data_IF_081721448349
#
_entry.id   IF_081721448349
#
_cell.length_a   1.000
_cell.length_b   1.000
_cell.length_c   1.000
_cell.angle_alpha   90.00
_cell.angle_beta   90.00
_cell.angle_gamma   90.00
#
_symmetry.space_group_name_H-M   'P 1'
#
loop_
_entity.id
_entity.type
_entity.pdbx_description
1 polymer ?
#
# COMPACT_ATOMS: atom_id res chain seq x y z
N UNK A 1 8.92 -6.16 -10.05
CA UNK A 1 8.92 -4.73 -8.65
C UNK A 1 7.33 -4.56 -9.35
N UNK A 2 5.91 -4.47 -8.45
CA UNK A 2 4.85 -3.89 -8.90
C UNK A 2 4.80 -2.58 -8.21
N UNK A 3 3.79 -1.99 -8.98
CA UNK A 3 3.52 -0.62 -8.93
C UNK A 3 1.38 -0.76 -8.67
N UNK A 4 1.59 0.22 -7.74
CA UNK A 4 -0.07 0.45 -7.19
C UNK A 4 0.11 1.59 -7.23
N UNK A 5 -0.95 2.85 -8.23
CA UNK A 5 -1.09 4.26 -7.71
C UNK A 5 -2.35 4.13 -6.95
N UNK A 6 -2.23 4.98 -5.63
CA UNK A 6 -3.61 5.49 -5.09
C UNK A 6 -4.57 6.43 -5.50
N UNK A 7 -5.94 6.52 -5.66
CA UNK A 7 -6.79 7.76 -6.08
C UNK A 7 -6.85 8.82 -5.03
N UNK A 8 -7.12 9.39 -5.51
CA UNK A 8 -7.25 11.04 -4.51
C UNK A 8 -7.86 10.64 -3.23
N UNK A 9 -8.84 9.32 -3.25
CA UNK A 9 -9.68 9.08 -2.01
C UNK A 9 -9.56 7.96 -1.90
N UNK A 10 -9.40 7.34 -0.92
CA UNK A 10 -9.20 5.48 -0.38
C UNK A 10 -10.27 4.96 0.70
N UNK A 11 -11.18 4.97 0.38
CA UNK A 11 -12.16 5.09 1.63
C UNK A 11 -12.49 4.10 2.19
N UNK A 12 -12.78 2.98 1.57
CA UNK A 12 -13.22 1.12 1.86
C UNK A 12 -12.25 0.28 1.21
N UNK A 13 -12.60 -1.21 2.24
CA UNK A 13 -11.83 -2.51 1.72
C UNK A 13 -12.05 -2.64 -0.09
N UNK A 14 -13.21 -2.67 -0.31
CA UNK A 14 -13.95 -3.10 -1.45
C UNK A 14 -13.21 -2.25 -2.46
N UNK A 15 -13.14 -0.80 -2.20
CA UNK A 15 -12.61 0.16 -3.04
C UNK A 15 -10.95 -0.10 -3.07
N UNK A 16 -10.12 -0.70 -2.14
CA UNK A 16 -8.58 -1.23 -2.31
C UNK A 16 -8.82 -2.29 -3.60
N UNK A 17 -9.84 -3.51 -3.11
CA UNK A 17 -9.79 -4.69 -3.87
C UNK A 17 -10.34 -4.42 -5.45
N UNK A 18 -10.92 -3.04 -5.70
CA UNK A 18 -11.25 -2.81 -7.10
C UNK A 18 -9.99 -2.20 -7.94
N UNK A 19 -9.58 -1.04 -7.12
CA UNK A 19 -8.63 -0.39 -7.51
C UNK A 19 -6.97 -1.56 -7.87
N UNK A 20 -6.87 -2.59 -7.11
CA UNK A 20 -5.95 -3.86 -7.09
C UNK A 20 -6.33 -4.56 -9.11
N UNK A 21 -7.62 -4.63 -8.85
CA UNK A 21 -8.42 -5.48 -9.84
C UNK A 21 -7.93 -4.64 -11.40
N UNK A 22 -8.47 -2.94 -11.31
CA UNK A 22 -8.47 -2.33 -12.30
C UNK A 22 -7.17 -1.86 -12.48
N UNK A 23 -6.12 -2.07 -11.90
CA UNK A 23 -4.68 -1.75 -12.15
C UNK A 23 -4.11 -2.88 -12.52
N UNK A 24 -4.64 -4.18 -12.53
CA UNK A 24 -4.51 -5.73 -12.96
C UNK A 24 -3.07 -6.07 -12.07
N UNK A 25 -3.34 -5.72 -10.85
CA UNK A 25 -1.94 -6.08 -9.69
C UNK A 25 -2.40 -8.05 -9.28
N UNK A 26 -1.16 -8.75 -10.10
CA UNK A 26 -1.50 -9.81 -9.94
C UNK A 26 -1.74 -10.44 -8.89
N UNK A 27 -2.20 -11.45 -8.89
CA UNK A 27 -2.77 -12.46 -7.69
C UNK A 27 -1.49 -13.04 -6.60
N UNK A 28 -0.40 -12.93 -7.44
CA UNK A 28 0.99 -13.38 -6.50
C UNK A 28 1.86 -12.68 -7.31
N UNK A 29 2.93 -12.10 -6.14
CA UNK A 29 3.39 -11.24 -5.99
C UNK A 29 5.13 -11.71 -6.43
N UNK A 30 5.14 -13.32 -5.78
CA UNK A 30 6.27 -13.94 -5.59
C UNK A 30 7.19 -13.20 -4.62
N UNK A 31 7.05 -12.56 -3.85
CA UNK A 31 7.67 -12.51 -2.73
C UNK A 31 9.02 -10.90 -3.52
N UNK A 32 8.10 -10.41 -4.98
CA UNK A 32 8.69 -9.03 -5.08
C UNK A 32 7.97 -7.85 -4.38
N UNK A 33 8.93 -6.66 -3.89
CA UNK A 33 8.42 -5.32 -3.56
C UNK A 33 7.25 -4.62 -4.00
N UNK A 34 6.06 -4.26 -3.81
CA UNK A 34 5.61 -3.38 -4.14
C UNK A 34 5.67 -2.34 -3.95
N UNK A 35 5.23 -1.47 -4.55
CA UNK A 35 5.66 0.08 -4.58
C UNK A 35 4.01 0.76 -4.44
N UNK A 36 3.54 1.37 -3.57
CA UNK A 36 2.74 2.63 -3.58
C UNK A 36 2.71 4.30 -3.88
N UNK A 37 2.72 4.29 -4.53
CA UNK A 37 2.41 5.68 -5.27
C UNK A 37 1.12 6.62 -4.99
N UNK A 38 1.69 7.29 -3.44
CA UNK A 38 0.15 8.26 -3.00
C UNK A 38 0.49 10.26 -3.54
N UNK A 39 1.21 10.22 -4.78
CA UNK A 39 0.74 11.82 -5.12
C UNK A 39 -0.15 12.71 -5.13
N UNK A 40 -0.78 11.53 -5.26
CA UNK A 40 -2.59 12.24 -5.67
C UNK A 40 -3.24 11.99 -4.31
N UNK A 41 -3.24 11.14 -3.64
CA UNK A 41 -3.73 10.87 -2.05
C UNK A 41 -3.79 12.36 -0.84
N UNK A 42 -5.31 12.49 -1.06
CA UNK A 42 -5.23 13.30 -0.15
C UNK A 42 -5.73 13.10 1.95
N UNK A 43 -6.31 11.72 1.18
CA UNK A 43 -6.84 10.67 2.66
C UNK A 43 -7.38 9.79 2.24
N UNK A 44 -7.05 8.50 3.07
CA UNK A 44 -7.15 7.51 3.20
C UNK A 44 -7.81 6.44 4.67
N UNK A 45 -8.75 5.93 4.37
CA UNK A 45 -9.60 5.51 5.77
C UNK A 45 -8.82 4.12 6.13
N UNK A 46 -8.45 3.98 7.99
CA UNK A 46 -7.81 3.02 8.27
C UNK A 46 -8.39 1.33 7.83
N UNK A 47 -9.47 1.65 7.06
CA UNK A 47 -9.98 0.27 7.11
C UNK A 47 -9.53 0.16 5.07
N UNK A 48 -9.00 0.79 4.32
CA UNK A 48 -8.38 0.97 3.62
C UNK A 48 -7.07 0.43 3.75
N UNK A 49 -6.19 1.04 4.56
CA UNK A 49 -4.93 1.08 4.74
C UNK A 49 -4.72 -0.92 6.11
N UNK A 50 -5.77 -0.93 5.75
CA UNK A 50 -5.73 -2.33 6.70
C UNK A 50 -5.23 -3.50 5.80
N UNK A 51 -6.47 -2.83 5.00
CA UNK A 51 -6.74 -4.27 3.61
C UNK A 51 -5.84 -3.75 2.79
N UNK A 52 -4.77 -2.56 2.54
CA UNK A 52 -3.76 -2.50 1.63
C UNK A 52 -2.88 -3.57 2.43
N UNK A 53 -2.41 -3.43 3.57
CA UNK A 53 -1.33 -4.38 3.84
C UNK A 53 -1.87 -6.32 3.96
N UNK A 54 -3.14 -6.28 4.25
CA UNK A 54 -3.75 -7.58 3.82
C UNK A 54 -3.31 -8.00 2.56
N UNK A 55 -3.83 -7.33 1.60
CA UNK A 55 -4.12 -7.64 0.28
C UNK A 55 -2.98 -8.04 -0.32
N UNK A 56 -1.97 -6.75 -0.05
CA UNK A 56 -0.40 -6.73 -0.60
C UNK A 56 0.59 -7.78 -0.11
N UNK A 57 0.42 -7.87 1.27
CA UNK A 57 1.99 -8.83 2.34
C UNK A 57 0.99 -10.03 2.49
N UNK A 58 -0.21 -10.23 2.64
CA UNK A 58 -0.50 -11.87 3.12
C UNK A 58 -1.05 -12.36 1.79
N UNK A 59 -2.00 -11.85 1.01
CA UNK A 59 -2.71 -12.93 -0.08
C UNK A 59 -1.89 -12.81 -1.21
N UNK A 60 -1.36 -11.51 -1.29
CA UNK A 60 -0.63 -11.83 -2.97
C UNK A 60 1.38 -11.63 -2.66
N UNK A 61 1.28 -11.67 -1.25
CA UNK A 61 2.38 -12.66 -0.89
C UNK A 61 3.91 -11.40 -1.09
N UNK A 62 3.76 -9.76 -1.19
CA UNK A 62 4.99 -9.35 -0.94
C UNK A 62 5.78 -9.43 -0.34
N UNK A 63 7.14 -9.28 -0.51
CA UNK A 63 8.04 -9.61 0.75
C UNK A 63 8.06 -7.58 1.89
N UNK A 64 7.60 -6.78 0.62
CA UNK A 64 7.63 -5.66 1.58
C UNK A 64 7.05 -4.69 0.41
N UNK A 65 6.35 -3.67 1.36
CA UNK A 65 5.06 -2.78 0.87
C UNK A 65 6.13 -1.33 1.09
N UNK A 66 5.84 -0.35 -0.08
CA UNK A 66 6.89 0.68 0.12
C UNK A 66 5.91 1.84 0.09
N UNK A 67 5.44 2.95 0.36
CA UNK A 67 4.70 3.73 0.38
C UNK A 67 5.45 5.29 -0.17
N UNK A 68 5.42 5.83 -1.06
CA UNK A 68 6.12 7.00 -1.77
C UNK A 68 5.18 8.33 -1.79
N UNK A 69 5.25 9.03 -0.90
CA UNK A 69 4.93 10.45 -0.46
C UNK A 69 3.56 10.30 -0.20
N UNK A 70 3.16 9.06 0.60
CA UNK A 70 2.33 9.17 1.30
C UNK A 70 1.77 10.24 2.76
N UNK A 71 0.74 10.80 2.73
CA UNK A 71 0.60 11.89 3.79
C UNK A 71 0.63 11.31 4.95
N UNK A 72 1.24 11.92 6.37
CA UNK A 72 1.55 11.30 7.33
C UNK A 72 0.17 10.48 8.14
N UNK A 73 -0.81 11.23 8.34
CA UNK A 73 -1.66 10.13 8.77
C UNK A 73 -2.28 9.30 7.79
N UNK A 74 -2.04 8.95 6.83
CA UNK A 74 -2.27 7.80 5.87
C UNK A 74 -0.92 6.74 6.27
N UNK A 75 -0.09 7.15 6.26
CA UNK A 75 1.25 6.39 6.90
C UNK A 75 1.11 6.19 8.01
N UNK A 76 0.84 6.21 9.30
CA UNK A 76 0.45 5.78 10.38
C UNK A 76 -0.55 4.73 10.54
N UNK A 77 -1.49 5.20 9.62
CA UNK A 77 -2.66 3.80 9.76
C UNK A 77 -2.46 2.51 9.47
N UNK A 78 -1.38 2.38 8.01
CA UNK A 78 -0.40 1.83 6.99
C UNK A 78 0.36 0.60 8.51
N UNK A 79 1.21 1.87 9.25
CA UNK A 79 1.79 1.47 10.23
C UNK A 79 1.36 0.63 11.14
N UNK A 80 0.18 1.32 11.57
CA UNK A 80 -0.36 0.38 12.33
C UNK A 80 -1.35 -0.99 12.12
N UNK A 81 -1.89 -0.79 10.94
CA UNK A 81 -2.30 -2.17 10.15
C UNK A 81 -0.73 -3.01 10.09
N UNK A 82 0.13 -3.05 9.69
CA UNK A 82 1.07 -3.90 9.43
C UNK A 82 1.78 -4.17 10.89
N UNK A 83 1.43 -3.35 11.71
CA UNK A 83 2.03 -3.91 13.62
C UNK A 83 0.77 -5.22 13.98
N UNK A 84 -0.63 -4.53 13.96
CA UNK A 84 -1.27 -5.36 14.18
C UNK A 84 -0.98 -6.86 13.34
N UNK A 85 -1.02 -7.15 12.06
CA UNK A 85 -0.71 -8.22 11.38
C UNK A 85 1.09 -9.03 11.57
N UNK A 86 1.81 -8.39 12.52
CA UNK A 86 3.19 -8.87 12.49
C UNK A 86 4.07 -9.01 11.22
N UNK A 87 3.71 -7.36 10.80
CA UNK A 87 4.50 -7.15 9.16
C UNK A 87 5.12 -5.71 9.60
N UNK A 88 5.29 -5.13 11.01
CA UNK A 88 5.86 -4.34 11.21
C UNK A 88 7.25 -3.43 10.09
N UNK A 89 7.84 -4.63 10.25
CA UNK A 89 9.27 -3.91 8.82
C UNK A 89 9.57 -4.90 7.54
N UNK A 90 8.03 -4.88 7.69
CA UNK A 90 8.22 -5.43 5.92
C UNK A 90 7.35 -4.30 5.10
N UNK A 91 6.66 -2.85 6.07
CA UNK A 91 6.39 -1.27 5.35
C UNK A 91 7.48 -0.52 5.50
N UNK A 92 7.65 0.22 4.93
CA UNK A 92 8.88 1.56 4.80
C UNK A 92 7.85 2.71 3.74
N UNK A 93 8.18 4.03 4.06
CA UNK A 93 7.69 5.25 3.62
C UNK A 93 8.95 5.99 3.26
N UNK A 94 9.16 6.07 1.80
CA UNK A 94 10.06 7.04 1.13
C UNK A 94 9.17 7.94 1.07
N UNK A 95 10.02 9.54 0.63
CA UNK A 95 10.08 10.52 -0.26
C UNK A 95 9.94 10.58 -1.43
N UNK A 96 9.37 11.28 -2.35
CA UNK A 96 9.46 11.20 -3.72
C UNK A 96 10.29 11.90 -3.97
N UNK A 97 11.44 12.50 -3.66
CA UNK A 97 13.06 12.91 -3.83
C UNK A 97 13.99 11.59 -3.72
N UNK A 98 13.26 10.54 -2.76
CA UNK A 98 14.24 9.65 -3.13
C UNK A 98 13.78 8.49 -3.77
N UNK A 99 12.80 8.82 -4.96
CA UNK A 99 12.84 7.61 -6.15
C UNK A 99 13.59 8.05 -7.14
N UNK A 100 14.80 7.52 -7.57
CA UNK A 100 15.33 7.35 -8.59
C UNK A 100 14.78 6.38 -9.49
N UNK A 101 14.67 6.89 -10.36
CA UNK A 101 14.11 6.03 -11.74
C UNK A 101 15.01 6.15 -12.83
#
# INVERSE_FOLDING_TARGET
MTEIVLPRLAGTRDALRQLLHDQRVGDDLGGRPAVVFCRDLVSGSPSFADELVREVLEVRGARELVLVGAPDLFWDRVAQAATRRGRAGAVRRMSAAEVVV
#
